data_IF_625573848929
#
_entry.id   IF_625573848929
#
_cell.length_a   1.000
_cell.length_b   1.000
_cell.length_c   1.000
_cell.angle_alpha   90.00
_cell.angle_beta   90.00
_cell.angle_gamma   90.00
#
_symmetry.space_group_name_H-M   'P 1'
#
loop_
_entity.id
_entity.type
_entity.pdbx_description
1 polymer ?
#
# COMPACT_ATOMS: atom_id res chain seq x y z
N UNK A 1 9.71 -4.07 1.92
CA UNK A 1 10.59 -5.25 0.17
C UNK A 1 9.46 -5.69 0.22
N UNK A 2 8.36 -5.12 -0.91
CA UNK A 2 7.16 -5.69 -1.15
C UNK A 2 7.61 -6.43 -2.77
N UNK A 3 6.58 -7.20 -3.03
CA UNK A 3 6.65 -8.02 -4.35
C UNK A 3 5.23 -7.56 -5.06
N UNK A 4 5.77 -6.82 -6.17
CA UNK A 4 3.75 -6.29 -6.88
C UNK A 4 3.31 -6.78 -7.88
N UNK A 5 4.01 -8.11 -7.86
CA UNK A 5 3.46 -9.26 -8.75
C UNK A 5 2.66 -9.11 -9.02
N UNK A 6 1.94 -9.59 -7.84
CA UNK A 6 0.17 -9.88 -7.81
C UNK A 6 -0.52 -8.75 -7.21
N UNK A 7 0.47 -7.52 -6.87
CA UNK A 7 -0.36 -6.21 -5.82
C UNK A 7 -0.65 -5.49 -7.11
N UNK A 8 -0.46 -4.96 -7.95
CA UNK A 8 -0.58 -3.83 -9.13
C UNK A 8 -2.06 -4.48 -9.31
N UNK A 9 -2.26 -5.89 -10.02
CA UNK A 9 -3.62 -6.49 -10.24
C UNK A 9 -4.61 -6.28 -8.83
N UNK A 10 -4.24 -6.56 -7.90
CA UNK A 10 -5.05 -6.72 -6.82
C UNK A 10 -5.00 -5.88 -6.17
N UNK A 11 -4.67 -4.14 -6.76
CA UNK A 11 -4.76 -2.69 -6.09
C UNK A 11 -5.85 -2.36 -5.74
N UNK A 12 -7.12 -2.61 -6.53
CA UNK A 12 -8.29 -1.87 -6.10
C UNK A 12 -8.97 -2.95 -5.20
N UNK A 13 -8.70 -4.12 -5.17
CA UNK A 13 -9.29 -5.26 -4.40
C UNK A 13 -8.96 -5.04 -3.25
N UNK A 14 -7.62 -4.46 -2.74
CA UNK A 14 -6.48 -4.09 -1.96
C UNK A 14 -7.45 -2.41 -1.21
N UNK A 15 -6.78 -1.49 -2.10
CA UNK A 15 -7.81 -0.42 -1.66
C UNK A 15 -9.46 0.00 -1.15
N UNK A 16 -10.16 -1.09 -1.48
CA UNK A 16 -12.08 -1.05 -1.90
C UNK A 16 -12.13 -2.34 -0.39
N UNK A 17 -10.85 -3.16 0.06
CA UNK A 17 -11.10 -4.09 1.44
C UNK A 17 -11.90 -5.09 0.67
N UNK A 18 -11.92 -5.67 -0.39
CA UNK A 18 -12.71 -6.87 -0.55
C UNK A 18 -12.01 -8.19 -0.04
N UNK A 19 -13.00 -9.10 -0.10
CA UNK A 19 -12.38 -10.78 0.78
C UNK A 19 -11.51 -11.20 -0.10
N UNK A 20 -10.47 -11.58 0.94
CA UNK A 20 -9.53 -12.32 0.42
C UNK A 20 -7.96 -11.63 0.42
N UNK A 21 -7.82 -10.41 -0.50
CA UNK A 21 -7.02 -9.90 -0.45
C UNK A 21 -7.32 -8.58 0.52
N UNK A 22 -8.35 -8.17 0.49
CA UNK A 22 -8.22 -6.82 1.93
C UNK A 22 -8.20 -6.99 2.91
N UNK A 23 -7.97 -8.48 3.95
CA UNK A 23 -7.33 -8.62 4.66
C UNK A 23 -6.14 -9.58 5.04
N UNK A 24 -5.14 -9.37 3.90
CA UNK A 24 -4.00 -9.94 4.31
C UNK A 24 -3.17 -8.59 4.64
N UNK A 25 -2.00 -9.33 5.82
CA UNK A 25 -1.10 -8.26 6.42
C UNK A 25 -0.62 -7.81 5.16
N UNK A 26 -0.11 -8.28 4.17
CA UNK A 26 0.22 -7.19 2.98
C UNK A 26 -0.28 -5.86 2.31
N UNK A 27 -1.91 -6.25 2.28
CA UNK A 27 -2.83 -4.88 2.41
C UNK A 27 -2.68 -3.89 2.97
N UNK A 28 -2.65 -4.32 4.51
CA UNK A 28 -2.82 -3.64 5.52
C UNK A 28 -1.45 -2.80 5.85
N UNK A 29 -0.11 -3.41 5.42
CA UNK A 29 0.86 -2.74 5.33
C UNK A 29 1.21 -1.84 4.26
N UNK A 30 0.94 -2.42 2.74
CA UNK A 30 0.44 -1.00 1.70
C UNK A 30 -0.62 -0.04 1.79
N UNK A 31 -1.49 -0.58 3.00
CA UNK A 31 -2.48 1.04 2.82
C UNK A 31 -1.97 2.24 4.07
N UNK A 32 -1.22 1.83 5.22
CA UNK A 32 -0.19 1.97 5.84
C UNK A 32 0.52 3.13 5.14
N UNK A 33 1.37 2.12 4.33
CA UNK A 33 2.69 3.18 3.47
C UNK A 33 1.46 4.29 2.94
N UNK A 34 0.82 4.17 2.19
CA UNK A 34 -0.33 4.82 1.17
C UNK A 34 -0.87 5.98 1.63
N UNK A 35 -1.05 5.76 3.28
CA UNK A 35 -1.27 7.14 4.46
C UNK A 35 -0.35 7.65 4.77
N UNK A 36 1.08 6.96 4.65
CA UNK A 36 2.21 7.85 4.81
C UNK A 36 3.31 7.86 3.68
N UNK A 37 2.29 8.33 2.60
CA UNK A 37 3.28 8.56 1.18
C UNK A 37 3.94 10.30 1.19
N UNK A 38 3.29 10.79 2.11
CA UNK A 38 4.31 12.28 2.08
C UNK A 38 5.49 12.31 3.18
N UNK A 39 5.42 11.25 3.80
CA UNK A 39 6.60 10.85 4.50
C UNK A 39 8.22 10.45 4.19
N UNK A 40 8.96 11.31 3.65
CA UNK A 40 10.53 11.16 2.92
C UNK A 40 11.05 10.11 3.86
N UNK A 41 10.97 9.53 4.99
CA UNK A 41 11.73 8.92 6.15
C UNK A 41 11.25 7.24 5.71
N UNK A 42 10.32 6.81 5.10
CA UNK A 42 9.24 6.06 5.65
C UNK A 42 9.79 5.61 3.54
N UNK A 43 9.30 6.90 3.07
CA UNK A 43 9.27 6.48 1.59
C UNK A 43 10.81 5.83 1.33
N UNK A 44 11.82 6.09 1.25
CA UNK A 44 13.61 6.20 1.14
C UNK A 44 13.56 4.53 1.63
N UNK A 45 12.88 3.85 2.63
CA UNK A 45 13.27 2.89 3.41
C UNK A 45 12.26 1.75 2.51
N UNK A 46 11.26 2.12 1.38
CA UNK A 46 10.58 1.25 1.19
C UNK A 46 11.16 1.06 -0.15
N UNK A 47 10.61 -0.27 -1.11
CA UNK A 47 11.22 -0.67 -2.62
C UNK A 47 10.02 -2.15 -2.59
N UNK A 48 9.79 -1.69 -3.71
CA UNK A 48 8.66 -2.19 -4.75
C UNK A 48 9.41 -2.94 -6.26
N UNK A 49 8.71 -4.14 -6.02
CA UNK A 49 9.59 -4.89 -7.24
C UNK A 49 8.57 -5.97 -7.74
N UNK A 50 8.15 -5.43 -9.39
CA UNK A 50 7.66 -5.83 -10.29
C UNK A 50 8.54 -7.01 -11.57
N UNK A 51 7.97 -7.84 -11.12
CA UNK A 51 9.03 -9.13 -12.16
C UNK A 51 10.35 -9.36 -11.56
N UNK A 52 10.80 -9.06 -10.87
CA UNK A 52 12.11 -9.10 -10.05
C UNK A 52 12.96 -8.35 -10.45
N UNK A 53 12.31 -6.85 -10.74
CA UNK A 53 12.88 -5.64 -11.08
C UNK A 53 12.20 -4.52 -10.21
N UNK A 54 12.93 -3.51 -9.36
CA UNK A 54 12.70 -2.17 -8.89
C UNK A 54 11.75 -1.50 -9.40
N UNK A 55 10.62 -1.06 -9.05
CA UNK A 55 9.88 -0.25 -9.66
C UNK A 55 9.53 1.27 -8.22
N UNK A 56 9.73 2.52 -9.08
CA UNK A 56 9.41 3.53 -8.04
C UNK A 56 8.00 3.40 -7.37
N UNK A 57 8.04 3.77 -5.77
CA UNK A 57 6.71 3.63 -5.57
C UNK A 57 6.01 4.85 -5.74
N UNK A 58 5.46 6.14 -6.48
CA UNK A 58 4.99 6.74 -7.28
C UNK A 58 4.06 6.10 -8.08
N UNK A 59 4.66 4.31 -8.93
CA UNK A 59 3.99 3.52 -9.76
C UNK A 59 2.65 2.89 -9.13
N UNK A 60 3.40 2.28 -7.68
CA UNK A 60 1.84 2.43 -7.04
C UNK A 60 0.82 2.54 -6.14
N UNK A 61 1.98 3.81 -5.16
CA UNK A 61 0.94 4.80 -4.71
C UNK A 61 0.31 6.16 -5.42
N UNK A 62 0.77 6.28 -6.60
CA UNK A 62 0.35 7.60 -7.28
C UNK A 62 -1.04 6.71 -8.08
N UNK A 63 -1.27 5.55 -8.04
CA UNK A 63 -2.45 4.92 -9.15
C UNK A 63 -3.83 5.23 -8.95
N UNK A 64 -4.75 5.27 -9.59
CA UNK A 64 -6.35 6.07 -9.66
C UNK A 64 -6.88 5.18 -8.63
N UNK A 65 -6.68 3.71 -8.28
CA UNK A 65 -7.54 2.97 -7.32
C UNK A 65 -7.31 3.48 -6.24
N UNK A 66 -6.43 4.21 -5.67
CA UNK A 66 -6.73 4.60 -4.30
C UNK A 66 -7.74 5.77 -3.78
N UNK A 67 -8.14 6.31 -4.98
CA UNK A 67 -9.24 7.01 -4.70
C UNK A 67 -10.81 6.27 -3.92
N UNK A 68 -10.74 4.86 -4.06
CA UNK A 68 -12.04 3.84 -3.67
C UNK A 68 -11.31 3.57 -2.39
N UNK A 69 -10.34 4.15 -2.02
CA UNK A 69 -9.73 3.89 -0.21
C UNK A 69 -10.20 4.72 1.03
N UNK A 70 -10.92 4.70 1.51
CA UNK A 70 -11.52 5.05 2.95
C UNK A 70 -10.72 4.76 3.90
N UNK A 71 -10.12 5.25 4.64
CA UNK A 71 -9.49 4.93 5.83
C UNK A 71 -10.32 4.94 6.95
N UNK A 72 -11.24 4.00 8.02
CA UNK A 72 -12.03 4.21 8.96
C UNK A 72 -11.32 5.12 10.05
N UNK A 73 -10.00 5.12 10.13
CA UNK A 73 -9.33 6.23 11.49
C UNK A 73 -8.32 7.07 10.34
N UNK A 74 -7.88 8.20 11.17
CA UNK A 74 -6.72 9.07 10.59
C UNK A 74 -5.82 9.36 11.53
N UNK A 75 -5.04 7.89 11.17
CA UNK A 75 -3.32 7.68 11.69
C UNK A 75 -3.30 8.30 12.88
N UNK A 76 -4.08 8.55 13.61
CA UNK A 76 -3.62 9.06 14.84
C UNK A 76 -2.71 8.02 15.69
N UNK A 77 -3.51 6.83 15.74
CA UNK A 77 -3.55 5.90 16.82
C UNK A 77 -3.11 4.68 16.33
N UNK A 78 -1.55 4.29 16.10
CA UNK A 78 -0.79 3.38 16.21
C UNK A 78 -0.17 3.03 17.53
N UNK A 79 -0.48 2.73 18.27
CA UNK A 79 0.71 3.00 19.67
C UNK A 79 1.09 1.41 19.93
N UNK A 80 2.05 0.93 19.53
CA UNK A 80 2.68 -0.30 19.72
C UNK A 80 2.73 -0.27 20.80
N UNK A 81 1.74 -1.45 21.11
CA UNK A 81 1.31 -2.34 22.60
C UNK A 81 2.34 -3.14 23.19
#
# INVERSE_FOLDING_TARGET
>A
MFCADELVNSLKLIANKSDGYGQSITASELRWIYRNKDNDQILKNIKFYLHGKEIPAEKILGAPEWKDYNPKYSGATYKYS
#
